data_IF_792271983754
#
_entry.id   IF_792271983754
#
_cell.length_a   1.000
_cell.length_b   1.000
_cell.length_c   1.000
_cell.angle_alpha   90.00
_cell.angle_beta   90.00
_cell.angle_gamma   90.00
#
_symmetry.space_group_name_H-M   'P 1'
#
loop_
_entity.id
_entity.type
_entity.pdbx_description
1 polymer ?
#
# COMPACT_ATOMS: atom_id res chain seq x y z
N UNK A 1 -73.85 -35.02 8.99
CA UNK A 1 -72.49 -35.02 9.30
C UNK A 1 -71.53 -35.20 8.40
N UNK A 2 -70.97 -34.01 8.50
CA UNK A 2 -69.61 -33.58 7.61
C UNK A 2 -68.20 -33.76 7.93
N UNK A 3 -67.51 -34.92 7.56
CA UNK A 3 -66.26 -35.75 7.67
C UNK A 3 -65.05 -33.88 7.41
N UNK A 4 -64.63 -33.00 8.34
CA UNK A 4 -63.84 -32.42 7.39
C UNK A 4 -62.35 -32.64 7.71
N UNK A 5 -62.14 -33.39 6.68
CA UNK A 5 -60.58 -34.03 6.58
C UNK A 5 -59.45 -32.94 6.65
N UNK A 6 -59.00 -32.46 7.20
CA UNK A 6 -57.56 -31.82 7.15
C UNK A 6 -56.21 -32.45 6.55
N UNK A 7 -55.85 -31.73 5.73
CA UNK A 7 -54.90 -32.28 4.87
C UNK A 7 -54.01 -31.20 5.55
N UNK A 8 -53.02 -31.79 6.36
CA UNK A 8 -51.93 -31.23 6.92
C UNK A 8 -50.48 -31.73 5.85
N UNK A 9 -50.06 -30.38 5.04
CA UNK A 9 -49.34 -30.10 4.10
C UNK A 9 -48.19 -30.27 5.03
N UNK A 10 -47.05 -30.79 5.07
CA UNK A 10 -46.00 -30.99 5.47
C UNK A 10 -44.71 -30.27 4.58
N UNK A 11 -44.44 -29.17 4.58
CA UNK A 11 -43.57 -28.40 3.36
C UNK A 11 -42.67 -28.66 4.31
N UNK A 12 -41.50 -29.83 3.41
CA UNK A 12 -40.15 -29.79 4.04
C UNK A 12 -39.17 -29.13 3.40
N UNK A 13 -38.98 -28.03 4.01
CA UNK A 13 -37.55 -27.05 3.91
C UNK A 13 -36.09 -27.98 3.69
N UNK A 14 -35.98 -28.46 2.93
CA UNK A 14 -34.66 -29.07 2.67
C UNK A 14 -33.87 -27.83 2.56
N UNK A 15 -33.09 -27.70 4.03
CA UNK A 15 -31.91 -26.62 4.02
C UNK A 15 -30.87 -27.34 3.88
N UNK A 16 -30.36 -27.19 2.65
CA UNK A 16 -28.98 -27.03 1.91
C UNK A 16 -28.11 -25.99 2.43
N UNK A 17 -27.36 -26.59 2.94
CA UNK A 17 -25.87 -25.89 3.67
C UNK A 17 -25.75 -25.02 2.11
N UNK A 18 -25.45 -24.29 1.74
CA UNK A 18 -25.06 -23.35 0.53
C UNK A 18 -23.62 -23.32 1.53
N UNK A 19 -22.70 -24.29 1.58
CA UNK A 19 -21.38 -23.72 1.95
C UNK A 19 -20.50 -22.63 0.92
N UNK A 20 -20.82 -21.29 1.99
CA UNK A 20 -20.27 -20.29 1.47
C UNK A 20 -18.92 -20.60 2.13
N UNK A 21 -17.65 -21.11 0.97
CA UNK A 21 -16.84 -20.88 1.37
C UNK A 21 -16.28 -19.75 1.22
N UNK A 22 -15.32 -19.63 2.32
CA UNK A 22 -14.89 -18.45 3.12
C UNK A 22 -13.53 -17.55 1.73
N UNK A 23 -13.98 -17.78 0.47
CA UNK A 23 -13.22 -17.10 -0.39
C UNK A 23 -12.63 -15.99 0.43
N UNK A 24 -13.29 -14.95 1.55
CA UNK A 24 -12.78 -13.63 1.84
C UNK A 24 -11.21 -14.06 2.32
N UNK A 25 -11.07 -15.13 2.52
CA UNK A 25 -9.66 -15.45 3.18
C UNK A 25 -8.45 -15.59 2.15
N UNK A 26 -8.95 -15.82 1.52
CA UNK A 26 -7.52 -15.26 0.18
C UNK A 26 -7.39 -14.05 -0.14
N UNK A 27 -5.70 -13.63 0.33
CA UNK A 27 -5.55 -12.37 0.15
C UNK A 27 -4.66 -12.26 -0.70
N UNK A 28 -4.28 -11.39 -2.07
CA UNK A 28 -3.43 -10.85 -3.01
C UNK A 28 -2.84 -9.30 -2.56
N UNK A 29 -1.59 -9.13 -2.83
CA UNK A 29 -1.22 -8.12 -2.09
C UNK A 29 -0.29 -7.26 -2.51
N UNK A 30 0.68 -6.71 -2.61
CA UNK A 30 1.92 -6.17 -3.24
C UNK A 30 2.88 -5.83 -1.46
N UNK A 31 4.04 -6.54 -1.46
CA UNK A 31 4.39 -6.31 -0.28
C UNK A 31 5.22 -5.05 0.05
N UNK A 32 5.03 -4.14 -0.92
CA UNK A 32 5.21 -2.81 -0.85
C UNK A 32 4.48 -1.81 -1.99
N UNK A 33 3.97 -0.50 -2.03
CA UNK A 33 3.23 0.10 -2.85
C UNK A 33 4.34 0.93 -3.45
N UNK A 34 5.25 1.76 -2.75
CA UNK A 34 6.15 2.80 -2.87
C UNK A 34 7.29 1.48 -3.03
N UNK A 35 8.04 1.53 -4.18
CA UNK A 35 9.28 1.07 -4.41
C UNK A 35 10.22 1.76 -5.30
N UNK A 36 11.69 2.02 -4.98
CA UNK A 36 12.66 2.53 -5.52
C UNK A 36 12.99 1.71 -6.99
N UNK A 37 13.36 2.93 -7.70
CA UNK A 37 13.54 2.39 -9.28
C UNK A 37 15.15 1.54 -9.20
N UNK A 38 14.45 0.26 -9.74
CA UNK A 38 15.99 -1.28 -9.61
C UNK A 38 15.76 -1.47 -8.27
N UNK A 39 14.67 -1.18 -7.41
CA UNK A 39 14.16 -2.67 -6.41
C UNK A 39 13.15 -4.13 -6.45
N UNK A 40 13.53 -4.39 -5.80
CA UNK A 40 12.34 -5.48 -6.00
C UNK A 40 11.45 -5.55 -4.69
N UNK A 41 10.59 -5.82 -5.32
CA UNK A 41 9.06 -6.03 -4.34
C UNK A 41 8.33 -7.61 -4.97
N UNK A 42 7.59 -8.17 -4.33
CA UNK A 42 6.66 -9.12 -4.14
C UNK A 42 5.31 -9.43 -4.46
N UNK A 43 5.03 -9.38 -5.14
CA UNK A 43 3.27 -10.00 -5.56
C UNK A 43 3.08 -11.27 -4.47
N UNK A 44 1.82 -11.19 -3.19
CA UNK A 44 1.90 -12.65 -2.07
C UNK A 44 0.32 -12.95 -2.50
N UNK A 45 0.52 -14.08 -2.38
CA UNK A 45 -0.60 -14.89 -2.30
C UNK A 45 -0.81 -15.56 -1.10
N UNK A 46 -1.84 -15.15 -0.13
CA UNK A 46 -1.86 -16.17 1.30
C UNK A 46 -2.96 -16.68 0.83
N UNK A 47 -3.42 -18.02 0.99
CA UNK A 47 -4.28 -18.80 0.78
C UNK A 47 -5.38 -19.60 2.14
N UNK A 48 -4.17 -18.58 3.56
CA UNK A 48 -4.94 -18.88 4.41
C UNK A 48 -5.46 -19.67 4.83
N UNK A 49 -4.62 -20.54 4.60
CA UNK A 49 -4.99 -22.33 4.99
C UNK A 49 -6.30 -22.87 4.05
N UNK A 50 -6.82 -22.32 3.34
CA UNK A 50 -7.98 -22.70 2.25
C UNK A 50 -7.62 -24.08 1.49
N UNK A 51 -8.01 -25.09 1.69
CA UNK A 51 -7.25 -26.00 0.62
C UNK A 51 -8.21 -26.20 -0.37
N UNK A 52 -7.30 -26.52 -1.43
CA UNK A 52 -7.46 -26.23 -2.66
C UNK A 52 -6.68 -27.20 -3.48
N UNK A 53 -6.83 -28.16 -4.77
CA UNK A 53 -7.06 -28.99 -5.92
C UNK A 53 -6.10 -28.26 -6.76
N UNK A 54 -6.24 -26.93 -7.19
CA UNK A 54 -5.98 -26.13 -8.05
C UNK A 54 -5.81 -24.79 -8.01
N UNK A 55 -4.82 -23.74 -8.42
CA UNK A 55 -5.82 -22.65 -8.76
C UNK A 55 -4.90 -22.15 -9.96
N UNK A 56 -5.24 -21.34 -10.91
CA UNK A 56 -4.61 -20.90 -12.22
C UNK A 56 -4.61 -19.21 -11.60
N UNK A 57 -3.24 -18.36 -11.85
CA UNK A 57 -2.53 -17.39 -11.80
C UNK A 57 -2.57 -16.58 -13.39
N UNK A 58 -3.14 -15.29 -13.16
CA UNK A 58 -2.60 -14.62 -14.44
C UNK A 58 -2.45 -12.85 -13.53
N UNK A 59 -0.85 -12.84 -14.35
CA UNK A 59 -0.69 -11.42 -14.01
C UNK A 59 -0.22 -10.94 -14.93
N UNK A 60 -0.76 -9.11 -14.95
CA UNK A 60 -0.59 -8.15 -16.23
C UNK A 60 -0.18 -7.34 -15.54
N UNK A 61 1.23 -6.60 -16.04
CA UNK A 61 1.98 -5.71 -15.89
C UNK A 61 2.47 -4.57 -17.12
N UNK A 62 2.93 -3.59 -17.07
CA UNK A 62 3.50 -2.72 -18.01
C UNK A 62 4.98 -3.09 -17.85
N UNK A 63 5.37 -3.84 -19.33
CA UNK A 63 6.88 -4.38 -19.03
C UNK A 63 8.19 -3.11 -19.08
N UNK A 64 7.53 -1.73 -19.47
CA UNK A 64 8.63 -0.85 -19.53
C UNK A 64 8.62 -0.22 -17.68
N UNK A 65 7.75 -0.47 -16.95
CA UNK A 65 7.72 -0.36 -15.56
C UNK A 65 8.27 -1.45 -14.75
N UNK A 66 7.74 -2.38 -15.25
CA UNK A 66 8.36 -4.06 -14.29
C UNK A 66 8.56 -4.83 -14.93
N UNK A 67 9.46 -5.39 -14.06
CA UNK A 67 10.21 -6.82 -14.98
C UNK A 67 9.70 -7.97 -13.76
N UNK A 68 8.84 -9.13 -14.34
CA UNK A 68 8.71 -10.15 -13.58
C UNK A 68 10.44 -10.93 -13.47
N UNK A 69 10.92 -11.36 -12.05
CA UNK A 69 12.11 -12.06 -11.89
C UNK A 69 11.69 -13.27 -12.17
N UNK A 70 12.39 -14.09 -12.83
CA UNK A 70 11.44 -15.76 -13.21
C UNK A 70 12.58 -16.65 -11.85
N UNK A 71 11.57 -16.59 -10.66
CA UNK A 71 11.99 -17.41 -9.83
C UNK A 71 10.86 -18.52 -9.13
N UNK A 72 9.74 -18.54 -10.36
CA UNK A 72 8.34 -19.22 -9.77
C UNK A 72 8.95 -20.65 -11.48
N UNK A 73 9.26 -21.61 -10.77
CA UNK A 73 8.98 -23.00 -11.46
C UNK A 73 7.71 -22.93 -12.37
N UNK A 74 7.95 -23.36 -13.47
CA UNK A 74 6.90 -23.44 -14.21
C UNK A 74 5.80 -22.07 -14.77
N UNK A 75 6.46 -20.93 -14.21
CA UNK A 75 5.66 -20.11 -14.66
C UNK A 75 5.88 -19.39 -16.02
N UNK A 76 4.65 -19.41 -16.88
CA UNK A 76 5.13 -18.40 -18.45
C UNK A 76 5.02 -17.15 -18.25
N UNK A 77 6.46 -16.48 -18.64
CA UNK A 77 6.15 -14.88 -18.94
C UNK A 77 6.50 -14.89 -20.18
N UNK A 78 5.65 -13.42 -20.65
CA UNK A 78 5.40 -13.21 -21.85
C UNK A 78 4.90 -11.78 -22.29
N UNK A 79 5.33 -11.19 -22.82
CA UNK A 79 4.66 -9.82 -23.22
C UNK A 79 4.14 -9.09 -22.24
N UNK A 80 5.04 -8.85 -21.01
CA UNK A 80 3.61 -8.23 -19.72
C UNK A 80 2.42 -9.18 -19.27
N UNK A 81 2.79 -10.45 -19.69
CA UNK A 81 1.66 -11.21 -18.56
C UNK A 81 2.53 -12.47 -18.19
N UNK A 82 2.22 -12.94 -17.05
CA UNK A 82 2.54 -13.97 -16.06
C UNK A 82 1.46 -14.86 -15.39
N UNK A 83 1.44 -16.34 -16.61
CA UNK A 83 0.49 -17.00 -16.13
C UNK A 83 1.64 -18.19 -15.03
N UNK A 84 0.66 -18.65 -14.46
CA UNK A 84 1.05 -19.74 -13.20
C UNK A 84 -0.18 -20.65 -12.92
N UNK A 85 0.36 -21.95 -12.79
CA UNK A 85 -0.58 -22.88 -12.90
C UNK A 85 0.22 -23.93 -11.53
N UNK A 86 -0.64 -24.46 -10.34
CA UNK A 86 -0.29 -25.28 -9.37
C UNK A 86 -1.65 -26.42 -9.11
N UNK A 87 -1.24 -27.38 -8.87
CA UNK A 87 -1.88 -28.52 -9.27
C UNK A 87 -1.62 -29.57 -8.37
N UNK A 88 -2.37 -29.95 -7.42
CA UNK A 88 -2.13 -30.86 -6.23
C UNK A 88 -1.37 -31.94 -6.60
N UNK A 89 -0.54 -32.60 -6.12
CA UNK A 89 0.45 -33.89 -6.18
C UNK A 89 -1.04 -34.94 -6.05
N UNK A 90 -1.28 -34.93 -5.49
CA UNK A 90 -2.46 -36.08 -5.27
C UNK A 90 -3.84 -35.92 -6.05
N UNK A 91 -3.94 -34.70 -6.58
CA UNK A 91 -5.60 -34.16 -7.29
C UNK A 91 -6.66 -34.14 -6.30
N UNK A 92 -6.22 -33.73 -4.92
CA UNK A 92 -7.40 -33.95 -3.93
C UNK A 92 -6.95 -32.38 -3.21
N UNK A 93 -8.15 -32.10 -2.54
CA UNK A 93 -8.19 -30.95 -1.72
C UNK A 93 -7.07 -30.73 -0.60
N UNK A 94 -5.75 -29.61 -0.85
CA UNK A 94 -4.85 -29.41 0.24
C UNK A 94 -4.40 -28.29 0.48
N UNK A 95 -3.32 -28.64 2.04
CA UNK A 95 -3.33 -26.71 2.15
C UNK A 95 -1.93 -26.38 0.76
N UNK A 96 -2.23 -25.10 0.28
CA UNK A 96 -1.38 -25.14 -0.55
C UNK A 96 -0.38 -24.30 0.40
N UNK A 97 1.18 -24.26 0.05
CA UNK A 97 2.08 -24.15 0.57
C UNK A 97 2.55 -22.48 0.52
N UNK A 98 1.43 -21.44 1.26
CA UNK A 98 1.18 -20.23 1.70
C UNK A 98 2.32 -19.89 2.53
N UNK A 99 2.73 -18.45 2.27
CA UNK A 99 2.53 -17.39 1.22
C UNK A 99 3.59 -17.93 -0.43
N UNK A 100 2.24 -17.54 -1.09
CA UNK A 100 3.44 -17.55 -2.63
C UNK A 100 3.58 -16.44 -3.25
N UNK A 101 4.77 -16.35 -2.97
CA UNK A 101 5.58 -15.03 -3.70
C UNK A 101 6.20 -14.89 -5.06
N UNK A 102 6.17 -14.06 -5.92
CA UNK A 102 6.63 -13.46 -7.26
C UNK A 102 7.15 -12.32 -6.63
N UNK A 103 8.17 -12.49 -7.08
CA UNK A 103 9.29 -10.97 -7.36
C UNK A 103 9.15 -10.27 -8.72
N UNK A 104 8.84 -9.05 -8.38
CA UNK A 104 9.06 -8.05 -9.68
C UNK A 104 9.99 -7.30 -9.74
N UNK A 105 10.67 -6.34 -10.11
CA UNK A 105 11.75 -5.47 -10.11
C UNK A 105 11.36 -4.28 -10.65
N UNK A 106 11.54 -2.82 -10.16
CA UNK A 106 10.80 -1.94 -10.38
C UNK A 106 12.05 -1.38 -11.42
N UNK A 107 11.55 -0.69 -12.81
CA UNK A 107 12.62 -0.26 -13.95
C UNK A 107 12.57 1.32 -14.31
N UNK A 108 11.57 1.93 -14.35
CA UNK A 108 11.89 2.99 -15.07
C UNK A 108 10.24 3.66 -14.18
N UNK A 109 10.92 5.00 -13.12
CA UNK A 109 9.85 5.92 -12.46
C UNK A 109 8.62 6.23 -13.04
N UNK A 110 7.84 6.58 -12.05
CA UNK A 110 6.36 6.87 -12.13
C UNK A 110 5.27 5.50 -12.25
N UNK A 111 3.81 5.84 -11.87
CA UNK A 111 2.68 4.92 -11.51
C UNK A 111 2.66 3.92 -12.16
N UNK A 112 2.33 2.66 -11.85
CA UNK A 112 2.03 1.60 -12.95
C UNK A 112 1.04 1.04 -12.45
N UNK A 113 -0.07 0.23 -12.82
CA UNK A 113 -1.15 -0.41 -12.07
C UNK A 113 -0.64 -1.88 -12.32
N UNK A 114 -0.64 -3.02 -11.92
CA UNK A 114 -0.54 -4.58 -11.92
C UNK A 114 -1.92 -5.10 -11.71
N UNK A 115 -2.93 -5.82 -12.75
CA UNK A 115 -4.09 -6.50 -12.32
C UNK A 115 -3.34 -7.89 -12.23
N UNK A 116 -3.92 -8.61 -11.22
CA UNK A 116 -4.03 -9.97 -10.56
C UNK A 116 -5.30 -10.66 -10.58
N UNK A 117 -5.47 -11.88 -11.37
CA UNK A 117 -6.50 -12.92 -11.74
C UNK A 117 -6.21 -13.76 -10.78
N UNK A 118 -6.81 -14.60 -10.05
CA UNK A 118 -6.28 -16.00 -9.34
C UNK A 118 -7.36 -16.59 -9.55
N UNK A 119 -8.02 -17.63 -9.86
CA UNK A 119 -9.20 -19.16 -10.31
C UNK A 119 -8.11 -20.05 -9.11
N UNK A 120 -9.13 -20.87 -8.56
CA UNK A 120 -8.86 -21.49 -7.62
C UNK A 120 -10.23 -22.58 -7.87
N UNK A 121 -9.98 -23.94 -7.11
CA UNK A 121 -10.79 -25.12 -8.31
C UNK A 121 -10.39 -26.45 -6.85
N UNK A 122 -11.81 -26.89 -6.54
CA UNK A 122 -11.43 -27.76 -5.72
C UNK A 122 -11.10 -29.17 -6.81
N UNK A 123 -10.97 -30.45 -5.81
CA UNK A 123 -10.97 -32.01 -6.57
C UNK A 123 -12.13 -32.12 -7.29
N UNK A 124 -13.14 -31.73 -7.41
CA UNK A 124 -14.03 -31.99 -8.58
C UNK A 124 -13.99 -31.03 -10.15
N UNK A 125 -12.53 -30.79 -9.69
CA UNK A 125 -12.64 -29.42 -10.97
C UNK A 125 -13.26 -28.63 -10.93
N UNK A 126 -14.45 -28.04 -10.23
CA UNK A 126 -15.34 -27.00 -9.57
C UNK A 126 -14.77 -25.78 -9.17
N UNK A 127 -14.86 -24.74 -9.78
CA UNK A 127 -14.32 -23.37 -9.31
C UNK A 127 -14.79 -23.17 -8.10
N UNK A 128 -14.25 -22.66 -7.18
CA UNK A 128 -14.15 -22.51 -6.02
C UNK A 128 -14.49 -20.93 -5.08
N UNK A 129 -13.86 -20.22 -5.63
CA UNK A 129 -13.12 -18.81 -5.92
C UNK A 129 -12.73 -17.61 -6.92
N UNK A 130 -12.76 -17.16 -7.13
CA UNK A 130 -11.92 -15.90 -8.35
C UNK A 130 -11.77 -14.86 -7.46
N UNK A 131 -10.58 -14.49 -7.51
CA UNK A 131 -9.98 -12.99 -7.06
C UNK A 131 -9.35 -12.41 -8.15
N UNK A 132 -10.12 -10.97 -8.15
CA UNK A 132 -9.06 -9.67 -9.33
C UNK A 132 -9.45 -8.69 -8.36
N UNK A 133 -7.55 -8.12 -8.73
CA UNK A 133 -7.20 -7.48 -7.56
C UNK A 133 -5.99 -6.48 -8.33
N UNK A 134 -6.67 -4.98 -8.10
CA UNK A 134 -5.60 -4.51 -8.78
C UNK A 134 -4.35 -3.85 -8.10
N UNK A 135 -3.31 -4.01 -8.10
CA UNK A 135 -2.07 -3.67 -7.01
C UNK A 135 -1.47 -2.26 -7.78
N UNK A 136 -1.10 -0.95 -7.05
CA UNK A 136 -1.20 0.47 -7.45
C UNK A 136 0.49 0.33 -7.20
N UNK A 137 1.49 0.51 -7.67
CA UNK A 137 2.63 0.67 -7.58
C UNK A 137 3.21 2.13 -7.84
N UNK A 138 4.01 2.89 -6.90
CA UNK A 138 4.61 3.91 -7.42
C UNK A 138 6.16 3.53 -7.57
N UNK A 139 6.90 3.95 -8.42
CA UNK A 139 8.05 3.69 -8.39
C UNK A 139 8.87 4.84 -8.40
N UNK A 140 9.70 5.25 -7.67
CA UNK A 140 10.19 6.41 -6.84
C UNK A 140 11.69 6.51 -7.37
N UNK A 141 12.62 7.61 -7.76
CA UNK A 141 14.05 8.01 -7.64
C UNK A 141 14.36 7.70 -6.23
N UNK A 142 15.38 6.93 -6.53
CA UNK A 142 16.32 6.69 -5.11
C UNK A 142 17.06 8.05 -4.62
N UNK A 143 16.98 9.14 -5.65
CA UNK A 143 17.78 9.88 -5.16
C UNK A 143 16.59 11.35 -4.71
N UNK A 144 15.22 10.68 -4.40
CA UNK A 144 14.25 11.48 -4.21
C UNK A 144 14.21 10.79 -2.48
N UNK A 145 14.87 10.44 -2.01
CA UNK A 145 14.55 9.63 -0.67
C UNK A 145 15.50 9.82 0.27
N UNK A 146 16.99 10.30 -0.75
CA UNK A 146 17.78 11.02 0.29
C UNK A 146 17.76 12.61 0.42
N UNK A 147 17.16 12.82 -0.44
CA UNK A 147 16.77 14.78 -0.58
C UNK A 147 15.63 14.68 0.80
N UNK A 148 14.81 13.64 0.28
CA UNK A 148 13.37 13.37 1.73
C UNK A 148 13.95 13.68 3.06
N UNK A 149 15.20 12.11 3.16
CA UNK A 149 15.42 12.30 4.33
C UNK A 149 16.90 13.73 4.85
N UNK A 150 17.44 14.35 4.17
CA UNK A 150 18.28 15.67 4.15
C UNK A 150 16.79 16.71 4.61
N UNK A 151 15.91 16.73 4.45
CA UNK A 151 14.74 17.70 4.20
C UNK A 151 13.98 17.40 5.51
N UNK A 152 13.94 15.92 6.09
CA UNK A 152 13.31 15.26 7.00
C UNK A 152 14.27 15.95 8.28
N UNK A 153 15.42 15.79 8.16
CA UNK A 153 16.11 16.82 9.39
C UNK A 153 16.69 18.10 9.39
N UNK A 154 15.98 18.27 8.37
CA UNK A 154 16.43 20.62 8.20
C UNK A 154 15.09 20.90 8.76
N UNK A 155 15.89 21.29 9.98
CA UNK A 155 14.99 22.47 10.89
C UNK A 155 15.41 23.91 10.33
N UNK A 156 16.00 24.18 9.32
CA UNK A 156 16.22 25.70 8.71
C UNK A 156 14.25 26.40 8.61
N UNK A 157 14.80 27.57 8.69
CA UNK A 157 13.70 28.69 8.49
C UNK A 157 14.11 29.01 6.49
N UNK A 158 13.10 29.61 5.87
CA UNK A 158 12.88 29.55 5.10
C UNK A 158 12.76 31.34 5.21
N UNK A 159 11.90 31.57 6.12
CA UNK A 159 11.61 33.08 6.34
C UNK A 159 11.37 33.23 7.88
N UNK A 160 11.94 34.33 8.27
CA UNK A 160 11.82 34.65 10.03
C UNK A 160 11.80 36.46 9.62
N UNK A 161 10.84 36.76 9.95
CA UNK A 161 10.59 38.28 9.97
C UNK A 161 9.80 38.35 11.64
N UNK A 162 9.75 40.32 11.86
CA UNK A 162 8.90 40.51 13.20
C UNK A 162 8.93 41.49 12.80
N UNK A 163 7.52 42.02 13.54
CA UNK A 163 7.03 43.41 12.88
C UNK A 163 7.58 44.60 13.51
N UNK A 164 8.99 44.60 14.12
CA UNK A 164 9.73 45.46 14.42
C UNK A 164 11.26 45.63 13.53
N UNK A 165 11.84 46.44 13.28
CA UNK A 165 12.47 46.67 12.39
C UNK A 165 13.64 46.59 13.34
N UNK A 166 15.44 46.18 13.09
CA UNK A 166 16.62 46.32 14.14
C UNK A 166 17.17 44.58 14.39
N UNK A 167 16.54 43.47 13.86
CA UNK A 167 16.89 42.12 14.08
C UNK A 167 18.28 41.93 13.37
N UNK A 168 19.24 41.67 14.21
CA UNK A 168 20.68 41.44 14.35
C UNK A 168 21.09 40.22 14.59
N UNK A 169 21.89 39.28 13.27
CA UNK A 169 22.07 39.74 12.39
C UNK A 169 21.15 39.33 11.74
N UNK A 170 21.30 40.00 10.27
CA UNK A 170 20.09 40.18 9.04
C UNK A 170 19.80 38.15 8.81
N UNK A 171 18.75 38.07 8.51
CA UNK A 171 18.20 36.51 8.70
C UNK A 171 19.22 35.51 7.57
N UNK A 172 19.41 34.19 7.96
CA UNK A 172 20.28 33.74 7.18
C UNK A 172 19.56 32.27 8.13
N UNK A 173 19.33 31.08 6.84
CA UNK A 173 19.42 29.81 7.48
C UNK A 173 19.50 29.16 8.42
N UNK A 174 21.07 29.33 8.03
CA UNK A 174 21.73 28.56 9.68
C UNK A 174 21.94 29.64 10.71
N UNK A 175 21.96 30.94 10.44
CA UNK A 175 21.74 31.03 12.26
C UNK A 175 20.22 31.12 12.85
N UNK A 176 20.98 31.00 14.02
CA UNK A 176 19.56 30.48 15.20
C UNK A 176 19.93 31.09 15.91
N UNK A 177 20.41 32.25 16.43
CA UNK A 177 20.26 33.29 17.64
C UNK A 177 20.22 34.85 16.63
N UNK A 178 19.27 35.45 17.32
CA UNK A 178 19.07 37.14 16.34
C UNK A 178 18.58 38.08 18.22
N UNK A 179 18.80 38.60 17.68
CA UNK A 179 18.57 39.78 18.82
C UNK A 179 18.27 41.06 17.76
N UNK A 180 16.98 41.44 18.93
CA UNK A 180 16.76 42.52 18.57
C UNK A 180 16.69 43.78 19.56
N UNK A 181 17.28 45.19 18.75
CA UNK A 181 17.01 46.30 20.32
C UNK A 181 16.48 47.54 19.65
N UNK A 182 15.18 47.70 20.62
CA UNK A 182 14.13 48.56 20.16
C UNK A 182 14.25 49.25 21.29
N UNK A 183 14.15 50.80 20.62
CA UNK A 183 13.67 52.13 21.82
C UNK A 183 12.66 52.08 22.13
N UNK A 184 11.36 51.73 21.96
CA UNK A 184 10.08 51.43 22.03
C UNK A 184 10.45 50.03 23.67
N UNK A 185 9.05 50.40 23.85
CA UNK A 185 8.53 49.36 25.29
C UNK A 185 8.15 48.69 24.46
N UNK A 186 8.33 47.32 24.03
CA UNK A 186 7.21 46.77 23.50
C UNK A 186 6.74 45.32 24.07
N UNK A 187 6.15 45.13 24.38
CA UNK A 187 5.10 43.74 24.93
C UNK A 187 5.39 42.60 24.52
N UNK A 188 4.57 42.73 23.17
CA UNK A 188 4.22 41.62 22.13
C UNK A 188 5.09 41.99 20.81
N UNK A 189 5.85 40.39 20.11
CA UNK A 189 5.94 40.63 19.16
C UNK A 189 5.30 39.72 17.92
N UNK A 190 5.19 40.45 16.93
CA UNK A 190 4.21 39.59 16.07
C UNK A 190 5.98 38.78 14.91
N UNK A 191 6.06 37.36 14.95
CA UNK A 191 6.91 37.02 14.28
C UNK A 191 6.20 36.11 13.12
N UNK A 192 6.89 36.35 12.29
CA UNK A 192 6.12 34.98 11.43
C UNK A 192 7.68 34.36 10.50
N UNK A 193 7.55 33.12 10.60
CA UNK A 193 8.38 31.71 10.54
C UNK A 193 7.51 30.93 9.72
N UNK A 194 8.54 30.62 8.89
CA UNK A 194 8.47 29.70 7.34
C UNK A 194 9.57 28.66 7.57
N UNK A 195 9.00 27.47 7.68
CA UNK A 195 10.07 26.14 7.67
C UNK A 195 10.82 26.06 6.30
N UNK A 196 11.86 25.75 5.93
CA UNK A 196 12.13 25.54 4.64
C UNK A 196 11.52 24.17 3.86
N UNK A 197 11.10 23.41 5.17
CA UNK A 197 10.54 22.17 4.33
C UNK A 197 9.09 22.03 5.60
N UNK A 198 8.14 21.58 4.16
CA UNK A 198 7.19 22.32 4.14
C UNK A 198 5.94 21.30 5.22
N UNK A 199 6.82 20.05 6.03
CA UNK A 199 6.52 19.10 6.23
C UNK A 199 6.73 19.45 7.84
N UNK A 200 7.94 20.60 7.75
CA UNK A 200 8.21 20.71 9.38
C UNK A 200 7.12 21.61 10.14
N UNK A 201 6.73 21.59 11.11
CA UNK A 201 6.07 22.60 12.40
C UNK A 201 6.83 23.50 12.95
N UNK A 202 6.33 24.62 12.61
CA UNK A 202 7.24 25.94 13.49
C UNK A 202 6.59 26.32 14.82
N UNK A 203 6.73 26.27 16.08
CA UNK A 203 6.01 26.67 17.29
C UNK A 203 7.05 27.79 17.90
N UNK A 204 5.98 29.14 17.96
CA UNK A 204 6.34 30.48 18.22
C UNK A 204 6.06 30.11 20.27
N UNK A 205 6.82 30.73 20.54
CA UNK A 205 6.78 30.68 22.32
C UNK A 205 7.81 32.08 22.97
N UNK A 206 7.36 32.87 23.99
CA UNK A 206 8.01 33.59 24.95
C UNK A 206 7.97 35.31 23.69
N UNK A 207 7.35 35.17 23.01
CA UNK A 207 6.67 36.26 21.64
C UNK A 207 5.67 37.10 22.57
N UNK A 208 5.46 37.43 23.53
CA UNK A 208 4.20 37.71 24.33
C UNK A 208 4.72 38.30 25.66
N UNK A 209 4.33 39.54 26.30
CA UNK A 209 4.34 39.86 28.13
C UNK A 209 5.58 39.90 28.22
N UNK A 210 6.82 40.28 26.92
CA UNK A 210 7.97 40.84 26.87
C UNK A 210 8.11 42.00 28.09
N UNK A 211 9.47 41.99 29.06
CA UNK A 211 9.50 43.12 30.55
C UNK A 211 10.62 43.67 29.69
#
# INVERSE_FOLDING_TARGET
MIKKIIVLLIVIVFFIPIQVFAVEQISIEASKNIVEQGETFQVIIDTNDVEIAAFTLWIYFETDKLECIENVENANVVDGKMIYSYFSETGKNEKFKSPFEIDFKAKTIGKTTMSVIAEFYNENGEKIATRNVELYIDIEDPETENKNKDNASNANLDVLRVNVEGITPQFEPEVYEYYLVTEENIKDLDVMAIPENESATVKISGNTKLE
#
